data_IF_022420575641
#
_entry.id   IF_022420575641
#
_cell.length_a   1.000
_cell.length_b   1.000
_cell.length_c   1.000
_cell.angle_alpha   90.00
_cell.angle_beta   90.00
_cell.angle_gamma   90.00
#
_symmetry.space_group_name_H-M   'P 1'
#
loop_
_entity.id
_entity.type
_entity.pdbx_description
1 polymer ?
#
# COMPACT_ATOMS: atom_id res chain seq x y z
N UNK A 1 -6.53 -2.35 -16.94
CA UNK A 1 -6.32 -1.12 -15.71
C UNK A 1 -5.18 -0.36 -16.83
N UNK A 2 -5.28 1.00 -16.10
CA UNK A 2 -4.01 1.70 -17.46
C UNK A 2 -2.83 1.71 -16.55
N UNK A 3 -2.06 1.99 -17.68
CA UNK A 3 -0.35 1.39 -17.07
C UNK A 3 0.07 2.76 -16.34
N UNK A 4 -0.24 3.70 -16.90
CA UNK A 4 0.22 5.64 -16.84
C UNK A 4 -0.46 5.94 -14.79
N UNK A 5 -1.74 5.26 -15.11
CA UNK A 5 -2.43 5.45 -13.49
C UNK A 5 -1.64 4.74 -12.82
N UNK A 6 -0.95 3.05 -13.24
CA UNK A 6 -0.46 1.89 -12.55
C UNK A 6 0.95 3.22 -12.17
N UNK A 7 1.48 3.67 -12.75
CA UNK A 7 2.67 4.18 -12.71
C UNK A 7 2.95 5.27 -11.98
N UNK A 8 1.80 6.56 -12.04
CA UNK A 8 1.62 7.60 -11.33
C UNK A 8 1.21 7.54 -9.79
N UNK A 9 0.54 6.32 -9.45
CA UNK A 9 0.23 5.79 -8.42
C UNK A 9 1.26 5.20 -7.04
N UNK A 10 1.95 4.46 -8.24
CA UNK A 10 3.05 3.65 -7.90
C UNK A 10 4.37 4.69 -6.98
N UNK A 11 4.80 6.11 -7.80
CA UNK A 11 5.27 7.03 -7.69
C UNK A 11 5.08 8.20 -6.85
N UNK A 12 3.63 8.02 -6.05
CA UNK A 12 3.41 8.81 -5.03
C UNK A 12 3.18 7.57 -3.99
N UNK A 13 3.10 6.24 -3.78
CA UNK A 13 3.96 5.29 -2.62
C UNK A 13 5.51 5.99 -2.65
N UNK A 14 6.11 6.12 -3.84
CA UNK A 14 7.43 6.06 -3.60
C UNK A 14 7.91 7.69 -3.08
N UNK A 15 7.05 8.41 -3.06
CA UNK A 15 6.92 10.07 -2.27
C UNK A 15 6.55 9.53 -0.82
N UNK A 16 5.58 8.54 -0.35
CA UNK A 16 5.67 7.84 0.86
C UNK A 16 7.03 7.06 2.02
N UNK A 17 7.47 6.95 0.73
CA UNK A 17 8.88 5.64 1.31
C UNK A 17 10.16 6.78 1.39
N UNK A 18 9.87 8.34 0.60
CA UNK A 18 10.91 9.54 0.86
C UNK A 18 10.71 9.89 2.19
N UNK A 19 9.97 9.71 2.83
CA UNK A 19 9.53 10.35 4.61
C UNK A 19 10.16 9.34 5.19
N UNK A 20 11.16 9.76 5.86
CA UNK A 20 11.87 8.92 7.00
C UNK A 20 10.53 8.26 7.63
N UNK A 21 10.70 6.94 8.57
CA UNK A 21 9.82 6.30 9.11
C UNK A 21 9.50 7.22 10.81
N UNK A 22 10.67 7.26 10.92
CA UNK A 22 11.05 8.44 12.14
C UNK A 22 11.21 9.69 12.57
N UNK A 23 10.62 10.48 10.71
CA UNK A 23 9.83 11.22 11.03
C UNK A 23 8.41 11.71 11.14
N UNK A 24 8.21 11.83 12.45
CA UNK A 24 6.52 12.04 12.62
C UNK A 24 5.90 12.96 12.78
N UNK A 25 6.65 14.05 11.67
CA UNK A 25 5.91 15.94 11.88
C UNK A 25 5.08 15.47 10.46
N UNK A 26 4.29 16.56 10.65
CA UNK A 26 3.05 16.10 10.03
C UNK A 26 2.94 17.27 8.56
N UNK A 27 3.61 16.29 7.34
CA UNK A 27 3.74 16.92 6.08
C UNK A 27 2.71 18.20 5.36
N UNK A 28 1.66 18.33 6.20
CA UNK A 28 0.67 18.99 5.77
C UNK A 28 1.21 20.57 4.47
N UNK A 29 0.66 20.79 3.42
CA UNK A 29 1.33 21.66 2.52
C UNK A 29 1.95 21.72 1.45
N UNK A 30 2.93 20.25 2.03
CA UNK A 30 4.22 20.26 1.04
C UNK A 30 3.74 19.27 -0.36
N UNK A 31 4.47 19.97 -1.72
CA UNK A 31 4.36 19.66 -2.38
C UNK A 31 5.07 18.35 -3.48
N UNK A 32 4.32 17.03 -3.97
CA UNK A 32 4.86 16.27 -4.06
C UNK A 32 4.48 16.34 -5.86
N UNK A 33 5.62 16.21 -6.71
CA UNK A 33 5.62 16.33 -7.84
C UNK A 33 5.96 15.15 -8.16
N UNK A 34 5.02 14.54 -9.45
CA UNK A 34 5.35 13.14 -10.02
C UNK A 34 4.82 13.53 -11.44
N UNK A 35 5.67 13.51 -12.42
CA UNK A 35 6.21 13.80 -13.79
C UNK A 35 5.45 15.49 -13.84
N UNK A 36 4.38 15.85 -14.92
CA UNK A 36 3.99 16.79 -14.86
C UNK A 36 2.90 17.08 -13.72
N UNK A 37 2.34 16.14 -12.85
CA UNK A 37 1.40 16.43 -11.86
C UNK A 37 1.77 16.93 -10.80
N UNK A 38 1.18 17.79 -9.83
CA UNK A 38 1.62 18.06 -8.75
C UNK A 38 0.35 17.66 -7.60
N UNK A 39 0.92 17.45 -6.57
CA UNK A 39 -0.27 16.98 -5.55
C UNK A 39 0.33 17.51 -3.93
N UNK A 40 -1.07 18.02 -3.30
CA UNK A 40 -0.86 18.73 -2.05
C UNK A 40 -0.58 17.26 -0.58
N UNK A 41 0.11 17.23 -0.16
CA UNK A 41 -0.21 17.10 0.92
C UNK A 41 -0.81 17.74 1.80
N UNK A 42 -2.32 16.41 2.31
CA UNK A 42 -3.35 17.32 3.33
C UNK A 42 -2.85 16.68 4.70
N UNK A 43 -2.24 15.59 4.79
CA UNK A 43 -2.14 15.26 6.25
C UNK A 43 -0.84 13.80 6.02
N UNK A 44 -0.27 14.03 6.84
CA UNK A 44 0.77 12.65 7.22
C UNK A 44 -0.14 11.27 7.52
N UNK A 45 0.21 9.92 7.72
CA UNK A 45 -0.72 9.18 8.13
C UNK A 45 0.66 8.36 9.30
N UNK A 46 0.34 8.44 10.27
CA UNK A 46 1.01 7.27 11.20
C UNK A 46 0.28 6.22 12.04
N UNK A 47 0.98 4.68 12.24
CA UNK A 47 0.62 3.93 13.03
C UNK A 47 1.97 3.33 13.67
N UNK A 48 1.54 2.45 14.90
CA UNK A 48 2.48 1.71 15.18
C UNK A 48 3.22 0.78 14.21
N UNK A 49 4.56 0.44 14.31
CA UNK A 49 5.56 -0.17 13.89
C UNK A 49 5.22 -1.15 13.86
N UNK A 50 5.56 -2.30 12.87
CA UNK A 50 5.15 -3.91 12.92
C UNK A 50 6.26 -4.68 13.29
N UNK A 51 7.31 -3.92 13.14
CA UNK A 51 8.82 -4.69 14.34
C UNK A 51 8.71 -4.60 15.88
N UNK A 52 7.70 -3.66 16.34
CA UNK A 52 7.29 -3.19 17.69
C UNK A 52 6.54 -3.76 17.89
N UNK A 53 5.48 -4.32 17.63
CA UNK A 53 3.78 -5.44 17.50
C UNK A 53 4.14 -6.44 17.69
N UNK A 54 5.54 -6.45 16.48
CA UNK A 54 6.33 -8.22 17.37
C UNK A 54 6.70 -8.54 18.71
N UNK A 55 7.62 -7.82 19.01
CA UNK A 55 8.14 -7.25 20.50
C UNK A 55 7.59 -6.09 21.40
N UNK A 56 6.53 -6.70 22.25
CA UNK A 56 5.93 -5.73 23.27
C UNK A 56 6.60 -5.54 24.13
N UNK A 57 7.93 -5.71 24.67
CA UNK A 57 8.65 -5.25 25.35
C UNK A 57 9.43 -3.72 24.82
N UNK A 58 9.72 -3.27 23.74
CA UNK A 58 10.14 -2.34 22.91
C UNK A 58 8.96 -0.95 23.32
N UNK A 59 8.04 -1.19 23.10
CA UNK A 59 6.93 0.07 23.63
C UNK A 59 6.37 -0.02 22.25
N UNK A 60 5.04 0.44 21.64
CA UNK A 60 4.54 0.94 20.39
C UNK A 60 5.32 2.15 20.04
N UNK A 61 6.24 2.16 19.16
CA UNK A 61 6.97 3.76 18.60
C UNK A 61 5.77 3.38 17.60
N UNK A 62 5.67 4.48 17.17
CA UNK A 62 4.70 5.61 16.05
C UNK A 62 5.71 5.82 14.89
N UNK A 63 5.75 5.53 13.72
CA UNK A 63 6.38 5.37 12.54
C UNK A 63 5.13 6.44 11.68
N UNK A 64 6.11 7.24 10.61
CA UNK A 64 5.19 7.74 9.31
C UNK A 64 4.83 6.67 8.54
N UNK A 65 3.74 6.13 7.89
CA UNK A 65 3.60 5.48 6.97
C UNK A 65 2.68 5.87 5.69
N UNK A 66 2.14 6.50 5.79
CA UNK A 66 1.48 7.80 4.39
C UNK A 66 1.65 8.82 4.21
N UNK A 67 0.96 8.71 3.09
CA UNK A 67 0.48 10.34 2.69
C UNK A 67 -0.94 10.43 2.47
N UNK A 68 -1.71 11.47 3.02
CA UNK A 68 -3.08 11.59 2.13
C UNK A 68 -2.92 12.90 1.01
N UNK A 69 -2.98 12.65 -0.25
CA UNK A 69 -2.44 13.58 -1.00
C UNK A 69 -3.51 14.22 -1.87
N UNK A 70 -3.73 15.49 -2.19
CA UNK A 70 -4.93 15.89 -3.22
C UNK A 70 -3.72 16.60 -4.52
N UNK A 71 -4.47 16.32 -5.78
CA UNK A 71 -4.23 16.50 -6.90
C UNK A 71 -4.11 18.48 -7.10
N UNK A 72 -3.02 19.00 -7.48
CA UNK A 72 -3.57 20.59 -7.09
C UNK A 72 -4.15 20.79 -8.21
N UNK A 73 -4.58 20.34 -9.52
CA UNK A 73 -5.08 20.94 -10.32
C UNK A 73 -6.65 20.57 -10.82
N UNK A 74 -7.04 19.26 -9.65
CA UNK A 74 -7.95 18.74 -9.57
C UNK A 74 -8.58 18.35 -8.21
N UNK A 75 -9.76 17.72 -7.86
CA UNK A 75 -9.89 17.06 -6.62
C UNK A 75 -9.94 15.91 -6.32
N UNK A 76 -9.00 15.22 -6.93
CA UNK A 76 -8.67 14.19 -7.35
C UNK A 76 -7.94 13.47 -5.39
N UNK A 77 -8.04 12.83 -4.78
CA UNK A 77 -7.55 12.55 -3.32
C UNK A 77 -6.96 11.34 -3.70
N UNK A 78 -5.17 10.99 -2.63
CA UNK A 78 -4.91 9.89 -2.97
C UNK A 78 -4.09 9.67 -2.07
N UNK A 79 -4.52 8.35 -0.86
CA UNK A 79 -3.87 8.03 0.13
C UNK A 79 -2.87 6.72 -0.32
N UNK A 80 -1.85 7.18 -0.18
CA UNK A 80 -0.21 6.37 -0.32
C UNK A 80 0.34 5.89 0.68
N UNK A 81 0.09 4.07 0.76
CA UNK A 81 0.93 3.64 2.32
C UNK A 81 2.38 3.11 1.86
N UNK A 82 3.21 3.42 2.28
CA UNK A 82 4.48 2.90 2.20
C UNK A 82 4.48 1.11 3.28
N UNK A 83 5.51 0.64 2.87
CA UNK A 83 5.65 -0.58 3.22
C UNK A 83 6.96 -0.51 4.52
N UNK A 84 7.13 -1.47 4.87
CA UNK A 84 8.50 -1.54 5.56
C UNK A 84 9.89 -2.25 5.21
N UNK A 85 10.91 -1.53 5.86
CA UNK A 85 11.91 -1.26 5.09
C UNK A 85 12.45 -3.10 5.74
N UNK A 86 12.01 -3.93 6.40
CA UNK A 86 12.74 -4.95 6.80
C UNK A 86 11.64 -6.47 5.91
N UNK A 87 11.09 -6.56 5.09
CA UNK A 87 10.20 -7.23 4.62
C UNK A 87 10.64 -8.52 4.89
N UNK A 88 12.49 -9.03 4.27
CA UNK A 88 12.83 -10.00 4.71
C UNK A 88 12.67 -10.96 5.94
N UNK A 89 13.02 -9.88 7.17
CA UNK A 89 12.88 -10.69 8.30
C UNK A 89 11.60 -11.12 8.66
N UNK A 90 10.64 -10.20 8.12
CA UNK A 90 8.70 -10.06 8.63
C UNK A 90 8.86 -11.34 7.13
N UNK A 91 8.98 -11.86 6.38
CA UNK A 91 8.90 -12.86 5.50
C UNK A 91 9.08 -14.20 6.08
N UNK A 92 10.13 -14.12 7.21
CA UNK A 92 11.09 -15.48 7.77
C UNK A 92 10.19 -15.34 9.07
N UNK A 93 9.96 -14.14 9.71
CA UNK A 93 9.51 -14.57 11.19
C UNK A 93 8.12 -14.63 11.37
N UNK A 94 7.21 -14.39 10.65
CA UNK A 94 5.97 -14.34 10.38
C UNK A 94 4.87 -15.12 10.97
N UNK A 95 4.37 -15.11 12.00
CA UNK A 95 3.11 -15.83 12.22
C UNK A 95 2.41 -15.46 11.62
N UNK A 96 1.74 -16.26 10.51
CA UNK A 96 0.16 -15.31 9.94
C UNK A 96 -1.01 -16.20 10.66
N UNK A 97 -1.44 -15.29 11.63
CA UNK A 97 -2.63 -15.75 12.25
C UNK A 97 -3.91 -15.02 11.84
N UNK A 98 -4.93 -15.76 11.67
CA UNK A 98 -6.66 -14.45 11.48
C UNK A 98 -7.17 -14.26 12.79
N UNK A 99 -7.28 -12.80 12.77
CA UNK A 99 -8.12 -12.72 13.38
C UNK A 99 -9.40 -11.88 13.28
N UNK A 100 -10.53 -11.89 13.40
CA UNK A 100 -12.06 -11.38 12.93
C UNK A 100 -12.04 -10.06 12.35
N UNK A 101 -12.67 -9.76 11.35
CA UNK A 101 -12.03 -7.97 10.76
C UNK A 101 -13.25 -7.08 11.79
N UNK A 102 -12.40 -6.18 12.27
CA UNK A 102 -12.61 -5.62 13.69
C UNK A 102 -13.69 -4.57 12.59
N UNK A 103 -13.52 -3.98 11.73
CA UNK A 103 -14.29 -2.56 11.20
C UNK A 103 -15.12 -2.87 10.75
N UNK A 104 -16.26 -4.44 10.18
CA UNK A 104 -17.07 -4.51 9.50
C UNK A 104 -17.48 -6.22 9.45
N UNK A 105 -18.65 -6.31 10.49
CA UNK A 105 -19.05 -7.07 10.86
C UNK A 105 -19.58 -8.35 9.50
N UNK A 106 -19.40 -9.55 9.59
CA UNK A 106 -19.51 -10.30 8.88
C UNK A 106 -18.00 -10.32 7.37
N UNK A 107 -17.70 -9.65 7.72
CA UNK A 107 -16.78 -9.72 6.16
C UNK A 107 -15.19 -10.76 6.77
N UNK A 108 -16.03 -11.54 7.38
CA UNK A 108 -13.99 -12.68 7.94
C UNK A 108 -13.29 -12.37 8.87
N UNK A 109 -12.27 -12.98 8.36
CA UNK A 109 -10.83 -12.69 9.15
C UNK A 109 -9.93 -12.11 8.64
N UNK A 110 -9.31 -11.46 8.63
CA UNK A 110 -7.93 -10.87 8.49
C UNK A 110 -6.47 -11.12 9.17
N UNK A 111 -5.72 -11.27 8.62
CA UNK A 111 -4.03 -11.32 8.87
C UNK A 111 -3.97 -10.74 10.20
N UNK A 112 -3.28 -10.57 11.49
CA UNK A 112 -3.71 -10.03 12.62
C UNK A 112 -2.45 -9.32 12.58
N UNK A 113 -1.25 -9.19 12.36
CA UNK A 113 -0.59 -8.46 12.13
C UNK A 113 -0.30 -7.27 11.59
N UNK A 114 -1.55 -7.27 10.19
CA UNK A 114 -1.61 -6.17 9.12
C UNK A 114 -2.97 -5.55 9.83
N UNK A 115 -3.77 -6.27 10.71
CA UNK A 115 -5.03 -5.69 11.34
C UNK A 115 -4.56 -4.47 12.47
N UNK A 116 -3.78 -5.11 13.42
CA UNK A 116 -2.78 -4.48 14.90
C UNK A 116 -2.43 -2.94 13.75
N UNK A 117 -1.51 -2.87 13.02
CA UNK A 117 -1.01 -1.72 12.27
C UNK A 117 -2.27 -0.88 12.08
N UNK A 118 -3.14 -1.95 11.32
CA UNK A 118 -4.24 -0.75 10.29
C UNK A 118 -5.19 -0.05 11.31
N UNK A 119 -5.23 -0.61 12.26
CA UNK A 119 -6.23 -0.45 13.68
C UNK A 119 -5.33 0.68 14.13
N UNK A 120 -4.34 1.10 14.28
CA UNK A 120 -3.45 2.36 14.82
C UNK A 120 -2.90 2.93 14.14
N UNK A 121 -3.58 3.18 12.41
CA UNK A 121 -3.09 4.50 11.45
C UNK A 121 -4.51 5.50 11.76
N UNK A 122 -3.53 6.40 12.03
CA UNK A 122 -4.49 8.01 12.37
C UNK A 122 -3.86 9.16 11.53
N UNK A 123 -4.36 10.08 11.96
CA UNK A 123 -3.84 11.28 10.80
C UNK A 123 -2.70 12.13 12.11
N UNK A 124 -3.04 11.70 12.97
CA UNK A 124 -2.30 12.35 14.36
C UNK A 124 -1.01 11.58 15.12
N UNK A 125 -0.13 11.76 15.98
CA UNK A 125 0.69 11.02 16.81
C UNK A 125 -0.06 10.66 17.83
N UNK A 126 -1.18 11.30 18.28
CA UNK A 126 -1.56 10.74 19.35
C UNK A 126 -2.90 9.67 18.77
N UNK A 127 -2.31 8.36 19.66
CA UNK A 127 -3.11 7.03 19.39
C UNK A 127 -4.50 7.16 19.82
N UNK A 128 -5.28 8.31 20.36
CA UNK A 128 -6.67 8.45 21.03
C UNK A 128 -7.18 9.27 20.13
N UNK A 129 -6.69 9.77 18.95
CA UNK A 129 -7.06 10.35 17.56
C UNK A 129 -8.08 9.09 17.21
N UNK A 130 -9.36 9.64 15.92
CA UNK A 130 -10.19 9.06 15.38
C UNK A 130 -8.89 8.01 14.64
N UNK A 131 -9.49 6.90 14.09
CA UNK A 131 -8.60 6.82 12.86
C UNK A 131 -8.52 7.14 11.90
N UNK A 132 -7.53 6.75 10.45
CA UNK A 132 -7.43 7.60 9.34
C UNK A 132 -8.92 7.26 8.39
N UNK A 133 -9.80 5.97 8.95
CA UNK A 133 -11.10 5.90 8.04
C UNK A 133 -12.41 7.12 8.94
N UNK A 134 -12.06 7.55 10.18
CA UNK A 134 -12.99 8.00 10.92
C UNK A 134 -12.42 9.53 10.73
N UNK A 135 -11.04 9.85 10.56
CA UNK A 135 -10.85 11.63 10.28
C UNK A 135 -10.87 11.74 8.75
N UNK A 136 -11.02 10.94 7.96
CA UNK A 136 -11.32 11.15 6.32
C UNK A 136 -12.30 12.30 5.70
N UNK A 137 -13.39 12.09 6.54
CA UNK A 137 -14.86 12.84 5.87
C UNK A 137 -14.10 14.09 6.76
N UNK A 138 -13.58 14.37 7.92
CA UNK A 138 -13.39 15.39 8.23
C UNK A 138 -11.74 16.65 8.03
N UNK A 139 -11.09 15.96 7.28
CA UNK A 139 -10.30 16.27 7.02
C UNK A 139 -10.15 18.07 6.16
N UNK A 140 -9.31 18.42 5.90
CA UNK A 140 -9.45 20.12 5.22
C UNK A 140 -8.53 20.00 3.85
N UNK A 141 -9.72 19.47 2.66
CA UNK A 141 -9.22 19.04 1.59
C UNK A 141 -8.76 20.73 0.80
N UNK A 142 -7.94 21.21 0.03
CA UNK A 142 -7.82 22.35 -0.50
C UNK A 142 -8.40 22.56 -1.48
N UNK A 143 -9.74 21.65 -2.28
CA UNK A 143 -10.87 21.76 -3.07
C UNK A 143 -11.48 20.09 -2.77
N UNK A 144 -13.02 20.56 -3.37
CA UNK A 144 -13.87 19.60 -3.34
C UNK A 144 -13.45 18.40 -3.80
N UNK A 145 -13.67 17.45 -2.97
CA UNK A 145 -13.20 15.84 -3.49
C UNK A 145 -14.34 14.91 -4.55
N UNK A 146 -13.04 14.85 -5.40
CA UNK A 146 -13.91 14.14 -6.92
C UNK A 146 -14.09 12.80 -6.66
N UNK A 147 -12.64 12.56 -6.45
CA UNK A 147 -12.63 10.91 -6.33
C UNK A 147 -11.15 10.61 -5.48
N UNK A 148 -11.35 9.10 -5.06
CA UNK A 148 -10.60 8.77 -4.02
C UNK A 148 -10.14 7.41 -4.77
N UNK A 149 -8.78 7.59 -4.36
CA UNK A 149 -7.84 5.96 -4.86
C UNK A 149 -6.75 6.23 -3.78
N UNK A 150 -6.81 4.74 -3.24
CA UNK A 150 -6.04 4.10 -2.38
C UNK A 150 -5.01 3.34 -3.02
N UNK A 151 -3.69 3.55 -2.25
CA UNK A 151 -3.09 2.54 -2.81
C UNK A 151 -1.73 2.33 -1.97
N UNK A 152 -0.63 1.56 -2.47
CA UNK A 152 0.11 0.87 -1.37
C UNK A 152 0.93 -0.09 -1.78
N UNK A 153 2.09 -0.36 -1.50
CA UNK A 153 3.18 -1.08 -1.95
C UNK A 153 3.75 -2.38 -0.48
N UNK A 154 3.68 -3.39 -0.89
CA UNK A 154 4.13 -4.43 0.34
C UNK A 154 3.54 -4.41 1.20
N UNK A 155 3.87 -4.53 2.58
CA UNK A 155 2.66 -4.07 3.94
C UNK A 155 1.80 -3.21 3.36
N UNK A 156 2.62 -2.02 3.25
CA UNK A 156 1.02 -0.82 3.17
C UNK A 156 0.37 -1.03 1.66
N UNK A 157 -0.05 -2.64 0.95
CA UNK A 157 -0.84 -2.83 -0.24
C UNK A 157 -1.60 -3.18 0.82
N UNK A 158 -1.22 -4.43 1.88
CA UNK A 158 -2.38 -5.20 2.64
C UNK A 158 -3.35 -4.13 3.75
N UNK A 159 -2.50 -2.69 3.91
CA UNK A 159 -3.08 -2.01 5.27
C UNK A 159 -4.13 -0.83 3.80
N UNK A 160 -4.11 -0.58 2.56
CA UNK A 160 -4.22 -0.10 1.67
C UNK A 160 -5.85 -0.97 0.90
N UNK A 161 -5.26 -2.63 1.44
CA UNK A 161 -6.54 -3.60 0.84
C UNK A 161 -7.78 -2.80 1.95
N UNK A 162 -7.15 -3.07 3.58
CA UNK A 162 -8.15 -2.87 4.88
C UNK A 162 -8.59 -2.12 4.51
N UNK A 163 -7.69 -0.82 4.51
CA UNK A 163 -8.49 0.79 4.52
C UNK A 163 -9.39 1.04 3.43
N UNK A 164 -9.21 0.37 2.10
CA UNK A 164 -10.45 0.76 0.84
C UNK A 164 -11.62 -0.04 1.41
N UNK A 165 -11.74 -1.01 2.05
CA UNK A 165 -12.49 -1.81 2.81
C UNK A 165 -13.57 -1.08 3.70
N UNK A 166 -12.84 -0.70 4.26
CA UNK A 166 -13.65 0.39 5.69
C UNK A 166 -13.77 1.39 5.00
N UNK A 167 -13.41 2.51 3.88
CA UNK A 167 -13.60 3.64 3.73
C UNK A 167 -14.70 3.06 2.81
N UNK A 168 -15.07 2.32 1.79
CA UNK A 168 -16.09 1.89 1.54
C UNK A 168 -17.70 1.55 2.14
N UNK A 169 -17.13 0.81 2.94
CA UNK A 169 -18.15 0.54 4.43
C UNK A 169 -18.54 1.42 4.81
N UNK A 170 -17.75 1.99 6.01
CA UNK A 170 -18.11 3.17 6.89
C UNK A 170 -18.17 4.92 6.94
N UNK A 171 -17.47 5.11 5.07
CA UNK A 171 -17.53 6.74 4.89
C UNK A 171 -18.27 7.19 3.56
N UNK A 172 -18.62 8.01 3.41
CA UNK A 172 -19.05 8.59 2.43
C UNK A 172 -18.60 8.05 0.93
N UNK A 173 -17.23 7.61 0.70
CA UNK A 173 -16.38 7.50 -0.12
C UNK A 173 -16.81 6.11 -0.14
N UNK A 174 -17.80 5.70 -1.27
CA UNK A 174 -18.60 4.29 -1.53
C UNK A 174 -17.45 3.29 -3.01
N UNK A 175 -16.95 4.01 -3.50
CA UNK A 175 -16.41 3.75 -4.35
C UNK A 175 -14.96 3.75 -4.78
N UNK A 176 -13.73 3.68 -3.84
CA UNK A 176 -12.42 4.46 -3.93
C UNK A 176 -12.02 3.39 -5.01
N UNK A 177 -10.98 3.85 -6.22
CA UNK A 177 -10.37 2.87 -6.67
C UNK A 177 -8.81 2.98 -5.97
N UNK A 178 -8.44 1.43 -6.14
CA UNK A 178 -7.36 0.37 -5.36
C UNK A 178 -5.97 0.42 -6.06
N UNK A 179 -5.13 0.45 -5.81
CA UNK A 179 -3.92 0.04 -6.60
C UNK A 179 -2.93 -0.42 -5.46
N UNK A 180 -2.66 -1.82 -5.55
CA UNK A 180 -1.97 -2.22 -4.81
C UNK A 180 -0.41 -2.73 -5.59
N UNK A 181 0.66 -3.06 -4.95
CA UNK A 181 1.82 -3.24 -5.33
C UNK A 181 2.62 -4.07 -4.69
N UNK A 182 3.03 -5.65 -5.56
CA UNK A 182 3.53 -6.62 -4.19
C UNK A 182 3.15 -6.74 -2.93
N UNK A 183 1.53 -6.44 -3.31
CA UNK A 183 0.73 -6.61 -1.49
C UNK A 183 0.44 -8.46 -1.58
N UNK A 184 1.04 -8.82 0.28
CA UNK A 184 0.44 -10.41 0.43
C UNK A 184 -1.03 -10.24 0.86
N UNK A 185 -1.18 -11.44 0.84
CA UNK A 185 -2.69 -11.99 0.83
C UNK A 185 -3.03 -11.09 2.41
N UNK A 186 -4.06 -10.43 2.45
CA UNK A 186 -4.69 -9.53 3.29
C UNK A 186 -5.57 -10.57 4.62
N UNK A 187 -6.29 -10.96 3.79
CA UNK A 187 -7.75 -12.01 4.81
C UNK A 187 -7.77 -13.53 4.22
N UNK A 188 -8.22 -14.10 4.89
CA UNK A 188 -9.09 -15.38 4.69
C UNK A 188 -10.36 -15.57 3.31
N UNK A 189 -10.70 -16.18 2.82
CA UNK A 189 -11.74 -16.69 1.68
C UNK A 189 -13.09 -15.29 1.81
N UNK A 190 -13.51 -15.90 3.08
CA UNK A 190 -14.39 -14.64 3.75
C UNK A 190 -14.41 -13.09 3.18
N UNK A 191 -13.42 -13.08 3.80
CA UNK A 191 -12.90 -11.40 3.67
C UNK A 191 -12.39 -11.27 2.35
N UNK A 192 -11.95 -12.06 1.30
CA UNK A 192 -11.86 -11.75 0.04
C UNK A 192 -12.82 -11.67 -0.73
N UNK A 193 -13.79 -12.49 -0.73
CA UNK A 193 -15.26 -12.47 -0.81
C UNK A 193 -15.94 -11.03 -0.57
N UNK A 194 -16.33 -10.43 0.69
CA UNK A 194 -16.67 -9.19 0.86
C UNK A 194 -16.00 -8.17 0.09
N UNK A 195 -14.39 -8.16 0.48
CA UNK A 195 -13.97 -7.11 -0.72
C UNK A 195 -13.96 -7.10 -2.10
N UNK A 196 -14.39 -8.18 -2.71
CA UNK A 196 -14.47 -8.09 -4.18
C UNK A 196 -16.08 -7.43 -4.62
N UNK A 197 -16.98 -7.61 -3.46
CA UNK A 197 -18.51 -7.35 -3.59
C UNK A 197 -18.28 -5.74 -3.21
N UNK A 198 -17.30 -5.18 -2.33
CA UNK A 198 -17.94 -3.52 -1.70
C UNK A 198 -16.51 -2.76 -2.67
N UNK A 199 -15.54 -3.27 -3.14
CA UNK A 199 -14.66 -2.59 -3.39
C UNK A 199 -14.52 -3.27 -4.53
N UNK A 200 -15.17 -3.49 -5.97
CA UNK A 200 -14.31 -3.95 -7.29
C UNK A 200 -13.18 -3.08 -8.17
N UNK A 201 -13.56 -2.06 -8.09
CA UNK A 201 -12.31 -1.16 -8.34
C UNK A 201 -10.88 -1.75 -7.98
N UNK A 202 -10.61 -2.28 -8.25
CA UNK A 202 -9.21 -2.90 -7.32
C UNK A 202 -8.24 -3.29 -8.83
N UNK A 203 -7.20 -2.64 -8.57
CA UNK A 203 -5.71 -3.16 -9.34
C UNK A 203 -4.77 -3.14 -9.13
N UNK A 204 -4.32 -4.94 -8.44
CA UNK A 204 -3.36 -5.61 -7.98
C UNK A 204 -2.62 -6.26 -8.51
N UNK A 205 -0.97 -5.22 -8.46
CA UNK A 205 -0.08 -5.33 -9.76
C UNK A 205 0.78 -6.41 -9.05
N UNK A 206 1.12 -7.50 -9.21
CA UNK A 206 1.91 -8.80 -8.69
C UNK A 206 3.54 -9.19 -9.47
N UNK A 207 4.44 -8.89 -9.06
CA UNK A 207 5.57 -9.81 -10.32
C UNK A 207 5.48 -11.14 -9.95
N UNK A 208 5.86 -11.87 -11.15
CA UNK A 208 5.66 -13.64 -10.95
C UNK A 208 6.24 -14.15 -10.07
N UNK A 209 8.25 -13.20 -10.31
CA UNK A 209 9.27 -14.30 -9.12
C UNK A 209 8.63 -13.53 -8.06
N UNK A 210 8.17 -12.64 -7.63
CA UNK A 210 8.12 -11.70 -6.20
C UNK A 210 7.07 -13.09 -5.27
N UNK A 211 7.95 -13.18 -4.08
CA UNK A 211 7.03 -14.10 -2.85
C UNK A 211 6.39 -13.61 -2.11
N UNK A 212 6.84 -12.36 -2.00
CA UNK A 212 5.45 -11.85 -1.08
C UNK A 212 3.97 -11.68 -1.54
N UNK A 213 3.82 -11.14 -2.79
CA UNK A 213 2.23 -11.72 -2.59
C UNK A 213 1.82 -12.98 -3.07
N UNK A 214 2.78 -14.16 -2.86
CA UNK A 214 2.16 -15.55 -2.39
C UNK A 214 2.39 -15.76 -1.24
N UNK A 215 2.31 -15.27 -0.35
CA UNK A 215 2.07 -15.45 1.54
C UNK A 215 1.19 -14.21 1.78
N UNK A 216 0.36 -14.49 3.40
CA UNK A 216 0.66 -16.09 3.81
C UNK A 216 0.25 -17.22 2.30
N UNK A 217 -0.06 -18.02 2.83
CA UNK A 217 -0.43 -19.23 1.66
C UNK A 217 -2.08 -19.54 1.81
N UNK A 218 -2.18 -20.02 1.09
CA UNK A 218 -3.38 -20.98 0.46
C UNK A 218 -3.79 -22.26 1.62
N UNK A 219 -5.00 -22.54 2.10
CA UNK A 219 -5.98 -22.13 1.81
C UNK A 219 -6.66 -21.33 2.58
N UNK A 220 -5.86 -20.81 3.84
CA UNK A 220 -6.39 -19.86 5.22
C UNK A 220 -6.38 -18.22 4.11
N UNK A 221 -5.68 -18.53 3.71
CA UNK A 221 -5.93 -16.62 2.89
C UNK A 221 -6.11 -16.88 1.32
N UNK A 222 -6.57 -15.78 1.06
CA UNK A 222 -6.76 -15.32 -0.43
C UNK A 222 -6.95 -13.98 -0.87
N UNK A 223 -6.48 -14.27 -2.36
CA UNK A 223 -6.41 -12.44 -2.81
C UNK A 223 -7.69 -11.83 -2.75
N UNK A 224 -7.75 -10.37 -2.92
CA UNK A 224 -9.08 -9.95 -3.56
C UNK A 224 -8.54 -9.95 -5.07
N UNK A 225 -9.74 -9.61 -5.70
CA UNK A 225 -9.31 -9.65 -7.30
C UNK A 225 -8.99 -8.68 -8.27
N UNK A 226 -9.03 -8.52 -9.36
CA UNK A 226 -8.02 -7.69 -9.95
C UNK A 226 -6.30 -7.50 -10.18
N UNK A 227 -5.45 -8.74 -10.39
CA UNK A 227 -4.56 -9.23 -10.87
C UNK A 227 -4.34 -8.68 -11.63
N UNK A 228 -3.23 -8.27 -11.38
CA UNK A 228 -1.99 -7.50 -13.34
C UNK A 228 -0.46 -8.14 -12.81
N UNK A 229 -0.62 -9.20 -13.51
CA UNK A 229 1.04 -10.18 -13.48
C UNK A 229 1.76 -9.25 -13.95
N UNK A 230 2.74 -8.86 -13.66
CA UNK A 230 4.50 -8.46 -14.34
C UNK A 230 5.21 -9.70 -14.57
N UNK A 231 5.55 -9.81 -15.96
CA UNK A 231 6.54 -11.15 -15.74
C UNK A 231 7.91 -10.42 -16.66
N UNK A 232 9.08 -10.73 -15.75
CA UNK A 232 9.71 -9.49 -16.38
C UNK A 232 10.58 -10.19 -17.44
N UNK A 233 10.47 -11.56 -17.50
CA UNK A 233 10.94 -13.01 -18.24
C UNK A 233 10.25 -12.28 -19.35
N UNK A 234 8.80 -12.46 -19.76
CA UNK A 234 8.78 -11.72 -20.99
C UNK A 234 8.93 -10.67 -21.65
N UNK A 235 9.32 -9.74 -20.50
CA UNK A 235 9.95 -7.88 -21.11
C UNK A 235 10.87 -8.09 -21.71
N UNK A 236 12.57 -9.47 -21.54
CA UNK A 236 13.42 -9.48 -22.21
C UNK A 236 14.45 -8.95 -20.87
N UNK A 237 14.31 -9.02 -19.87
CA UNK A 237 15.00 -8.95 -18.68
C UNK A 237 15.84 -9.71 -18.25
N UNK A 238 16.98 -9.49 -18.58
CA UNK A 238 18.41 -10.53 -18.37
C UNK A 238 18.55 -11.25 -16.81
N UNK A 239 18.71 -12.87 -17.04
CA UNK A 239 18.74 -13.47 -15.92
C UNK A 239 19.87 -12.93 -14.83
N UNK A 240 20.19 -11.96 -15.03
CA UNK A 240 20.99 -11.66 -13.91
C UNK A 240 20.45 -11.40 -12.56
N UNK A 241 18.87 -10.60 -12.69
CA UNK A 241 18.18 -10.65 -11.55
C UNK A 241 17.64 -12.03 -11.48
N UNK A 242 17.59 -12.99 -11.88
CA UNK A 242 17.47 -14.93 -11.99
C UNK A 242 18.80 -15.03 -11.07
N UNK A 243 19.73 -14.87 -11.44
CA UNK A 243 21.31 -15.51 -11.48
C UNK A 243 21.59 -15.55 -9.39
N UNK A 244 21.38 -14.74 -9.07
CA UNK A 244 21.24 -14.81 -7.48
C UNK A 244 19.78 -13.65 -7.25
N UNK A 245 18.91 -14.64 -7.16
CA UNK A 245 17.41 -13.77 -6.76
C UNK A 245 17.46 -13.49 -5.62
N UNK A 246 17.97 -12.19 -5.76
CA UNK A 246 17.87 -11.07 -4.81
C UNK A 246 16.47 -10.77 -4.27
N UNK A 247 15.99 -11.16 -3.26
CA UNK A 247 14.55 -11.12 -3.22
C UNK A 247 14.21 -9.72 -2.64
N UNK A 248 15.03 -8.95 -2.14
CA UNK A 248 14.95 -7.79 -2.30
C UNK A 248 14.34 -6.80 -3.65
N UNK A 249 15.21 -7.04 -4.46
CA UNK A 249 15.04 -6.61 -5.72
C UNK A 249 13.66 -6.56 -6.63
N UNK A 250 13.17 -8.11 -6.29
CA UNK A 250 12.15 -8.36 -7.15
C UNK A 250 11.05 -8.12 -6.32
N UNK A 251 10.93 -7.34 -5.26
CA UNK A 251 9.82 -6.71 -4.42
C UNK A 251 9.98 -5.67 -4.02
N UNK A 252 11.44 -4.30 -4.22
CA UNK A 252 11.15 -3.11 -4.15
C UNK A 252 10.37 -2.36 -4.95
N UNK A 253 9.91 -1.56 -4.36
CA UNK A 253 8.70 -0.86 -5.36
C UNK A 253 9.83 0.15 -6.38
N UNK A 254 10.95 0.20 -6.84
CA UNK A 254 11.54 1.00 -7.91
C UNK A 254 11.69 -0.14 -9.29
N UNK A 255 11.41 -1.29 -8.67
CA UNK A 255 11.79 -2.47 -9.52
C UNK A 255 9.78 -2.80 -10.31
N UNK A 256 9.04 -2.78 -9.30
CA UNK A 256 7.77 -2.41 -9.90
C UNK A 256 7.59 -1.45 -10.81
N UNK A 257 7.89 -0.02 -10.27
CA UNK A 257 8.12 1.44 -11.45
C UNK A 257 8.55 0.88 -12.53
N UNK A 258 9.81 0.68 -12.82
CA UNK A 258 10.76 0.20 -13.55
C UNK A 258 10.15 -0.93 -14.69
N UNK A 259 9.66 -1.70 -14.17
CA UNK A 259 8.90 -2.73 -15.10
C UNK A 259 7.44 -2.42 -15.47
N UNK A 260 6.65 -1.98 -14.93
CA UNK A 260 5.94 -0.96 -15.62
C UNK A 260 5.91 -0.05 -16.74
N UNK A 261 6.77 0.87 -16.24
CA UNK A 261 7.23 2.00 -17.37
C UNK A 261 8.17 1.33 -18.50
N UNK A 262 8.64 -0.10 -18.57
CA UNK A 262 9.35 -0.91 -19.88
C UNK A 262 7.79 -1.37 -20.31
N UNK A 263 6.73 -1.64 -19.36
CA UNK A 263 5.05 -2.23 -20.25
C UNK A 263 4.61 -1.40 -21.11
N UNK A 264 4.74 -0.09 -20.50
CA UNK A 264 4.15 1.20 -20.66
C UNK A 264 4.64 1.56 -22.02
N UNK A 265 5.49 1.72 -22.81
CA UNK A 265 6.51 1.77 -23.86
C UNK A 265 6.69 3.30 -23.71
N UNK A 266 6.63 4.04 -22.38
CA UNK A 266 6.87 5.47 -22.21
C UNK A 266 8.56 5.58 -21.48
N UNK A 267 8.85 6.60 -20.82
CA UNK A 267 10.07 7.01 -20.32
C UNK A 267 10.14 5.77 -19.46
N UNK A 268 11.64 5.23 -19.23
CA UNK A 268 11.75 3.98 -18.61
C UNK A 268 12.33 4.85 -17.12
N UNK A 269 11.56 4.31 -16.25
CA UNK A 269 11.90 4.78 -14.89
C UNK A 269 13.40 4.14 -14.49
N UNK A 270 14.47 4.92 -13.25
CA UNK A 270 15.63 4.32 -13.07
C UNK A 270 15.25 2.81 -12.15
N UNK A 271 16.23 1.84 -12.09
CA UNK A 271 16.14 0.41 -11.65
C UNK A 271 16.98 1.38 -10.07
N UNK A 272 17.14 0.64 -8.68
CA UNK A 272 17.81 1.20 -7.25
C UNK A 272 19.10 0.72 -7.98
N UNK A 273 20.27 0.94 -7.80
CA UNK A 273 21.62 0.89 -8.56
C UNK A 273 22.04 -0.76 -7.83
N UNK A 274 21.70 -1.50 -7.18
CA UNK A 274 21.89 -2.25 -6.37
C UNK A 274 21.24 -3.42 -7.10
N UNK A 275 20.20 -3.08 -7.77
CA UNK A 275 19.60 -4.20 -8.60
C UNK A 275 19.57 -3.86 -10.08
N UNK A 276 20.38 -3.45 -10.40
CA UNK A 276 20.77 -3.26 -11.66
C UNK A 276 21.50 -4.20 -12.38
N UNK A 277 21.32 -5.16 -13.17
CA UNK A 277 22.12 -6.44 -14.00
C UNK A 277 23.57 -6.21 -14.12
#
# INVERSE_FOLDING_TARGET
>A
MDLNQAILYAQLVNAAYAVDPADVTNHAGQIVNVGAANYQVVTSIFANDLATDMNPERGKARVSIGLVLQAAAAGDVVIAVRGTEGIQEWVHDAEFLLVTCPFLAGAGHTEDGFTAVYMSMTTTLDPKCPRVTQSLAGLNFPRPVSSLTICGHSLGGALATLLALDVAANTPFKNPAVYTYASPRTGGPQFAATYNQVVPNTNRIAGRLDLVPKLPLPPLYEHVLGLFEINSIKLGIPPKILVKPDLVCLHILTSYLYLLSLQAGGPVLPLQPTCVP
#
